data_IF_693469868247
#
_entry.id   IF_693469868247
#
_cell.length_a   1.000
_cell.length_b   1.000
_cell.length_c   1.000
_cell.angle_alpha   90.00
_cell.angle_beta   90.00
_cell.angle_gamma   90.00
#
_symmetry.space_group_name_H-M   'P 1'
#
loop_
_entity.id
_entity.type
_entity.pdbx_description
1 polymer ?
#
# COMPACT_ATOMS: atom_id res chain seq x y z
N UNK A 1 -15.90 -16.62 -0.76
CA UNK A 1 -14.29 -15.69 -1.49
C UNK A 1 -14.65 -14.25 -1.07
N UNK A 2 -13.63 -13.59 -0.95
CA UNK A 2 -13.33 -12.02 -0.21
C UNK A 2 -13.45 -11.10 -1.14
N UNK A 3 -14.43 -10.02 -0.37
CA UNK A 3 -15.06 -8.58 -1.34
C UNK A 3 -13.57 -7.74 -1.99
N UNK A 4 -13.93 -7.51 -3.18
CA UNK A 4 -12.54 -5.83 -3.22
C UNK A 4 -12.60 -5.08 -2.41
N UNK A 5 -13.64 -4.84 -1.56
CA UNK A 5 -14.07 -3.89 -0.34
C UNK A 5 -13.14 -4.22 0.88
N UNK A 6 -13.20 -5.50 1.00
CA UNK A 6 -12.81 -6.35 2.37
C UNK A 6 -11.07 -6.58 2.04
N UNK A 7 -10.53 -6.55 0.53
CA UNK A 7 -9.61 -6.85 0.71
C UNK A 7 -8.85 -5.30 0.49
N UNK A 8 -9.19 -4.31 0.37
CA UNK A 8 -9.03 -3.17 0.67
C UNK A 8 -8.45 -2.84 2.16
N UNK A 9 -9.53 -2.94 2.31
CA UNK A 9 -9.44 -2.76 4.11
C UNK A 9 -8.72 -3.72 4.70
N UNK A 10 -8.34 -5.06 3.98
CA UNK A 10 -7.39 -5.68 5.13
C UNK A 10 -5.97 -5.22 4.65
N UNK A 11 -5.71 -4.69 3.14
CA UNK A 11 -4.21 -4.02 2.72
C UNK A 11 -4.52 -2.81 3.68
N UNK A 12 -4.76 -2.15 4.14
CA UNK A 12 -5.33 -0.60 5.05
C UNK A 12 -4.85 -1.36 6.18
N UNK A 13 -5.58 -2.11 7.23
CA UNK A 13 -5.45 -2.07 8.11
C UNK A 13 -3.75 -3.24 8.37
N UNK A 14 -3.57 -3.92 7.64
CA UNK A 14 -2.05 -4.70 7.66
C UNK A 14 -0.95 -3.28 8.05
N UNK A 15 -1.01 -2.38 7.62
CA UNK A 15 -0.50 -1.27 8.23
C UNK A 15 -0.33 -0.97 9.70
N UNK A 16 -1.15 -1.74 9.98
CA UNK A 16 -1.56 -1.49 11.71
C UNK A 16 -0.49 -2.58 11.84
N UNK A 17 -0.18 -3.45 11.09
CA UNK A 17 0.71 -4.94 11.64
C UNK A 17 1.96 -3.95 11.59
N UNK A 18 2.21 -2.90 12.33
CA UNK A 18 3.99 -2.42 12.72
C UNK A 18 4.12 -2.61 13.93
N UNK A 19 5.08 -3.73 13.70
CA UNK A 19 5.88 -3.75 15.24
C UNK A 19 6.99 -3.46 15.64
N UNK A 20 6.89 -1.91 15.10
CA UNK A 20 7.72 -0.33 15.61
C UNK A 20 7.79 -0.26 17.21
N UNK A 21 8.55 -0.72 17.98
CA UNK A 21 8.49 -0.77 19.50
C UNK A 21 7.58 0.56 20.21
N UNK A 22 7.73 1.58 19.21
CA UNK A 22 7.25 2.87 20.07
C UNK A 22 5.73 2.64 19.73
N UNK A 23 5.19 1.71 19.40
CA UNK A 23 3.68 1.72 18.78
C UNK A 23 3.45 0.51 20.13
N UNK A 24 3.99 -0.04 20.73
CA UNK A 24 3.60 -0.99 21.66
C UNK A 24 2.40 -2.19 20.83
N UNK A 25 2.65 -2.30 19.92
CA UNK A 25 1.39 -3.36 19.26
C UNK A 25 1.24 -4.80 19.58
N UNK A 26 0.29 -5.18 20.60
CA UNK A 26 0.54 -6.46 21.35
C UNK A 26 -0.53 -7.11 19.91
N UNK A 27 -0.13 -8.83 19.99
CA UNK A 27 -0.38 -10.25 19.07
C UNK A 27 -1.67 -9.65 19.39
N UNK A 28 -2.39 -9.69 20.32
CA UNK A 28 -4.52 -9.38 20.66
C UNK A 28 -4.62 -8.45 19.92
N UNK A 29 -4.11 -6.79 20.01
CA UNK A 29 -4.10 -6.16 18.91
C UNK A 29 -4.87 -6.60 17.51
N UNK A 30 -3.67 -7.15 17.09
CA UNK A 30 -3.90 -7.49 15.42
C UNK A 30 -4.42 -8.35 15.49
N UNK A 31 -4.62 -9.41 16.08
CA UNK A 31 -6.16 -10.41 16.02
C UNK A 31 -7.43 -9.32 16.56
N UNK A 32 -7.70 -8.42 16.99
CA UNK A 32 -8.95 -7.61 16.95
C UNK A 32 -8.68 -6.62 15.93
N UNK A 33 -7.68 -6.68 15.97
CA UNK A 33 -7.87 -5.41 14.21
C UNK A 33 -8.28 -6.32 12.77
N UNK A 34 -7.79 -7.51 12.74
CA UNK A 34 -8.38 -8.60 11.54
C UNK A 34 -9.72 -9.20 11.81
N UNK A 35 -10.34 -10.06 13.15
CA UNK A 35 -11.54 -9.75 13.38
C UNK A 35 -12.46 -8.87 13.11
N UNK A 36 -12.36 -7.14 13.31
CA UNK A 36 -12.90 -6.86 13.35
C UNK A 36 -12.63 -5.67 11.96
N UNK A 37 -12.27 -5.89 10.97
CA UNK A 37 -11.95 -5.85 9.80
C UNK A 37 -13.26 -5.19 8.67
N UNK A 38 -14.18 -6.04 9.39
CA UNK A 38 -15.51 -6.24 8.18
C UNK A 38 -16.29 -5.12 8.48
N UNK A 39 -16.05 -4.68 9.90
CA UNK A 39 -17.14 -3.62 10.75
C UNK A 39 -16.39 -2.17 10.63
N UNK A 40 -14.97 -2.33 10.37
CA UNK A 40 -14.29 -1.13 10.44
C UNK A 40 -14.72 -0.22 9.50
N UNK A 41 -14.59 1.00 8.99
CA UNK A 41 -15.41 1.78 8.56
C UNK A 41 -13.67 3.09 7.90
N UNK A 42 -13.98 3.07 6.82
CA UNK A 42 -12.80 4.18 5.89
C UNK A 42 -13.23 5.75 6.37
N UNK A 43 -12.13 6.05 7.13
CA UNK A 43 -12.61 7.69 7.27
C UNK A 43 -12.64 8.73 5.98
N UNK A 44 -11.81 7.95 5.19
CA UNK A 44 -12.09 9.04 3.38
C UNK A 44 -12.33 7.59 2.91
N UNK A 45 -13.23 7.38 2.11
CA UNK A 45 -13.52 6.47 1.21
C UNK A 45 -13.42 6.57 -0.60
N UNK A 46 -12.18 6.53 -0.92
CA UNK A 46 -12.24 6.56 -2.35
C UNK A 46 -12.07 5.07 -3.30
N UNK A 47 -12.45 4.13 -2.54
CA UNK A 47 -12.19 2.85 -2.54
C UNK A 47 -12.89 2.30 -4.25
N UNK A 48 -14.26 3.28 -4.40
CA UNK A 48 -15.18 2.79 -5.50
C UNK A 48 -14.86 3.12 -6.30
N UNK A 49 -13.76 4.80 -6.32
CA UNK A 49 -13.39 5.25 -7.54
C UNK A 49 -12.04 4.22 -8.23
N UNK A 50 -11.36 4.06 -7.02
CA UNK A 50 -10.02 3.18 -7.31
C UNK A 50 -10.62 1.88 -7.69
N UNK A 51 -11.73 1.33 -7.47
CA UNK A 51 -11.85 0.39 -8.25
C UNK A 51 -12.46 0.32 -9.83
N UNK A 52 -13.00 2.12 -10.17
CA UNK A 52 -13.05 2.17 -11.21
C UNK A 52 -11.77 2.50 -12.59
N UNK A 53 -10.72 2.70 -11.71
CA UNK A 53 -9.20 3.12 -12.47
C UNK A 53 -8.52 1.65 -12.45
N UNK A 54 -8.88 0.68 -11.53
CA UNK A 54 -8.72 -0.36 -12.12
C UNK A 54 -8.87 -0.90 -13.00
N UNK A 55 -10.15 -0.70 -13.21
CA UNK A 55 -10.96 -1.91 -14.27
C UNK A 55 -9.92 -1.01 -15.71
N UNK A 56 -10.06 0.00 -15.66
CA UNK A 56 -9.74 0.90 -17.01
C UNK A 56 -7.59 1.07 -17.35
N UNK A 57 -7.09 1.20 -15.93
CA UNK A 57 -6.22 0.92 -16.02
C UNK A 57 -5.41 -0.36 -16.92
N UNK A 58 -3.85 0.07 -17.48
CA UNK A 58 -3.42 -0.84 -18.39
C UNK A 58 -2.14 -1.07 -17.60
N UNK A 59 -1.31 -0.35 -16.79
CA UNK A 59 -0.23 -0.29 -15.92
C UNK A 59 -0.83 0.04 -14.60
N UNK A 60 -0.65 -0.56 -13.46
CA UNK A 60 -0.80 -0.56 -11.84
C UNK A 60 0.70 -0.71 -11.33
N UNK A 61 1.25 0.43 -10.81
CA UNK A 61 2.23 0.65 -9.51
C UNK A 61 1.52 0.41 -8.43
N UNK A 62 2.30 -0.80 -7.58
CA UNK A 62 1.66 -0.80 -5.94
C UNK A 62 2.89 -1.21 -5.48
N UNK A 63 3.12 0.54 -4.97
CA UNK A 63 4.13 0.47 -3.74
C UNK A 63 4.29 -0.04 -2.16
N UNK A 64 4.70 -1.33 -2.11
CA UNK A 64 4.43 -2.11 -1.04
C UNK A 64 5.33 -0.94 0.16
N UNK A 65 4.71 -1.65 1.47
CA UNK A 65 5.61 -0.88 2.52
C UNK A 65 6.74 -1.85 3.23
N UNK A 66 5.51 -2.46 4.53
CA UNK A 66 6.16 -3.42 5.37
C UNK A 66 5.99 -4.55 5.56
N UNK A 67 7.04 -5.63 5.68
CA UNK A 67 6.96 -6.77 6.12
C UNK A 67 6.03 -7.23 6.66
N UNK A 68 5.44 -8.48 6.66
CA UNK A 68 3.79 -8.87 7.20
C UNK A 68 2.66 -8.36 6.75
N UNK A 69 2.88 -6.87 6.52
CA UNK A 69 1.50 -5.93 5.71
C UNK A 69 1.03 -6.64 4.51
N UNK A 70 2.85 -7.07 3.64
CA UNK A 70 3.00 -8.09 2.62
C UNK A 70 1.73 -8.85 2.36
N UNK A 71 1.67 -9.91 3.21
CA UNK A 71 0.74 -10.81 3.21
C UNK A 71 -0.90 -10.41 2.65
N UNK A 72 -1.19 -9.31 3.63
CA UNK A 72 -2.40 -8.75 3.19
C UNK A 72 -2.85 -7.66 1.87
N UNK A 73 -1.40 -7.04 1.45
CA UNK A 73 -1.62 -6.72 -0.04
C UNK A 73 -1.72 -7.98 -0.88
N UNK A 74 -1.31 -9.12 -0.75
CA UNK A 74 -1.14 -9.93 -1.77
C UNK A 74 -3.18 -10.43 -2.03
N UNK A 75 -3.88 -10.06 -0.96
CA UNK A 75 -4.91 -10.29 -1.38
C UNK A 75 -6.06 -9.44 -2.03
N UNK A 76 -5.61 -8.26 -1.84
CA UNK A 76 -5.75 -7.25 -2.78
C UNK A 76 -5.39 -7.26 -4.64
N UNK A 77 -3.99 -7.74 -4.37
CA UNK A 77 -3.72 -7.93 -5.78
C UNK A 77 -4.21 -9.05 -6.78
N UNK A 78 -4.83 -10.07 -5.99
CA UNK A 78 -5.43 -11.37 -5.82
C UNK A 78 -7.01 -10.53 -6.50
N UNK A 79 -7.44 -9.71 -6.06
CA UNK A 79 -8.98 -9.07 -6.32
C UNK A 79 -8.21 -8.25 -7.48
N UNK A 80 -7.43 -7.44 -7.95
CA UNK A 80 -7.51 -6.81 -8.65
C UNK A 80 -7.32 -7.78 -10.21
N UNK A 81 -6.33 -8.47 -10.11
CA UNK A 81 -6.00 -9.10 -11.43
C UNK A 81 -7.71 -10.24 -11.60
N UNK A 82 -8.62 -10.15 -10.83
CA UNK A 82 -9.71 -10.98 -10.80
C UNK A 82 -10.47 -10.27 -12.08
N UNK A 83 -10.95 -8.24 -11.47
CA UNK A 83 -11.33 -7.30 -11.60
C UNK A 83 -10.97 -6.81 -13.18
N UNK A 84 -9.17 -6.87 -13.59
CA UNK A 84 -8.55 -6.36 -14.60
C UNK A 84 -7.52 -7.58 -15.27
N UNK A 85 -8.02 -8.58 -15.83
CA UNK A 85 -6.79 -10.04 -15.70
C UNK A 85 -5.51 -9.56 -16.75
N UNK A 86 -5.99 -8.27 -17.25
CA UNK A 86 -4.84 -7.85 -18.60
C UNK A 86 -3.85 -6.74 -17.96
N UNK A 87 -4.33 -5.64 -16.97
CA UNK A 87 -3.59 -5.66 -15.99
C UNK A 87 -2.07 -5.86 -16.26
N UNK A 88 -0.93 -5.01 -16.51
CA UNK A 88 0.19 -4.61 -16.10
C UNK A 88 0.42 -4.51 -14.24
N UNK A 89 0.42 -5.91 -13.75
CA UNK A 89 0.23 -5.25 -12.02
C UNK A 89 2.16 -5.85 -11.80
N UNK A 90 2.06 -4.36 -11.30
CA UNK A 90 3.76 -4.20 -10.29
C UNK A 90 3.60 -3.74 -9.07
N UNK A 91 4.57 -4.68 -8.70
CA UNK A 91 4.88 -4.27 -7.20
C UNK A 91 5.98 -3.92 -6.87
N UNK A 92 6.50 -2.78 -6.20
CA UNK A 92 7.24 -2.17 -5.65
C UNK A 92 7.46 -2.54 -4.20
N UNK A 93 9.13 -3.14 -4.09
CA UNK A 93 9.58 -3.01 -2.66
C UNK A 93 10.84 -2.04 -2.94
N UNK A 94 10.86 -1.91 -1.43
CA UNK A 94 12.75 -1.36 -0.79
C UNK A 94 13.99 -1.99 -2.03
N UNK A 95 14.62 -1.31 -2.77
CA UNK A 95 16.14 -2.05 -3.09
C UNK A 95 16.69 -2.32 -1.75
N UNK A 96 17.12 -1.99 -0.70
CA UNK A 96 17.43 -2.52 0.59
C UNK A 96 16.93 -2.70 1.97
N UNK A 97 17.36 -3.71 2.87
CA UNK A 97 16.22 -3.49 4.33
C UNK A 97 16.03 -2.07 4.49
N UNK A 98 15.49 -2.07 4.94
CA UNK A 98 15.24 -0.22 5.69
C UNK A 98 14.26 -0.52 6.84
N UNK A 99 14.37 -0.68 8.16
CA UNK A 99 13.91 -1.33 9.34
C UNK A 99 12.48 -2.39 9.10
N UNK A 100 11.57 -2.31 9.24
CA UNK A 100 10.73 -3.70 8.25
C UNK A 100 9.82 -3.31 6.99
N UNK A 101 10.45 -2.29 6.17
CA UNK A 101 10.04 -2.45 4.92
C UNK A 101 10.14 -3.64 3.94
N UNK A 102 9.39 -4.30 3.62
CA UNK A 102 9.55 -5.41 2.67
C UNK A 102 10.86 -4.95 1.43
N UNK A 103 11.23 -5.91 1.26
CA UNK A 103 12.51 -6.36 -0.29
C UNK A 103 11.85 -7.45 -0.59
N UNK A 104 12.32 -7.64 -2.10
CA UNK A 104 12.35 -8.74 -3.18
C UNK A 104 12.14 -9.84 -2.78
N UNK A 105 13.06 -10.76 -1.57
CA UNK A 105 12.99 -11.93 -1.50
C UNK A 105 11.90 -11.95 -0.62
N UNK A 106 11.16 -10.82 0.39
CA UNK A 106 10.23 -11.07 0.92
C UNK A 106 8.28 -10.85 -0.17
N UNK A 107 8.44 -10.60 -1.00
CA UNK A 107 7.79 -10.47 -2.09
C UNK A 107 7.25 -11.63 -2.92
N UNK A 108 8.88 -12.79 -3.08
CA UNK A 108 8.97 -13.99 -3.52
C UNK A 108 8.48 -14.63 -2.54
N UNK A 109 8.50 -14.28 -1.22
CA UNK A 109 8.13 -15.59 -0.08
C UNK A 109 6.71 -15.65 -0.24
N UNK A 110 6.38 -14.24 0.36
CA UNK A 110 4.35 -14.56 0.08
C UNK A 110 3.62 -14.74 -1.25
N UNK A 111 4.57 -15.28 -1.79
CA UNK A 111 4.19 -15.01 -3.54
C UNK A 111 3.39 -13.91 -4.06
N UNK A 112 4.08 -13.09 -4.68
CA UNK A 112 3.45 -11.64 -4.84
C UNK A 112 3.61 -11.85 -6.52
N UNK A 113 4.59 -12.45 -7.09
CA UNK A 113 5.02 -12.83 -7.68
C UNK A 113 3.75 -13.51 -9.13
N UNK A 114 3.10 -14.67 -8.06
CA UNK A 114 1.83 -15.11 -8.94
C UNK A 114 0.67 -14.18 -9.09
N UNK A 115 1.25 -12.35 -9.03
CA UNK A 115 0.07 -11.65 -9.26
C UNK A 115 0.47 -10.73 -10.08
N UNK A 116 1.54 -10.06 -9.80
CA UNK A 116 2.15 -9.19 -10.40
C UNK A 116 3.97 -9.22 -9.88
N UNK A 117 4.38 -8.41 -10.86
CA UNK A 117 5.87 -8.63 -11.42
C UNK A 117 6.33 -7.44 -9.89
N UNK A 118 7.43 -8.08 -9.86
CA UNK A 118 8.13 -7.39 -8.55
C UNK A 118 8.93 -6.36 -8.88
N UNK A 119 9.64 -5.43 -8.59
CA UNK A 119 10.64 -4.67 -8.67
C UNK A 119 10.66 -3.69 -7.35
N UNK A 120 12.53 -3.74 -7.32
CA UNK A 120 13.22 -2.82 -6.17
C UNK A 120 13.10 -1.42 -6.38
N UNK A 121 12.70 -0.59 -6.01
CA UNK A 121 12.93 0.70 -5.85
C UNK A 121 14.19 1.72 -6.45
N UNK A 122 15.51 0.72 -6.05
CA UNK A 122 17.16 1.05 -6.14
C UNK A 122 17.05 1.80 -4.52
N UNK A 123 16.56 2.49 -3.50
CA UNK A 123 16.51 3.05 -2.72
C UNK A 123 17.21 2.52 -1.03
N UNK A 124 17.16 2.85 -0.19
CA UNK A 124 16.91 2.72 0.98
C UNK A 124 16.84 3.94 2.51
N UNK A 125 15.69 4.42 1.56
CA UNK A 125 14.81 5.40 2.35
C UNK A 125 13.59 4.99 3.11
N UNK A 126 13.06 5.36 4.22
CA UNK A 126 11.73 5.24 4.26
C UNK A 126 10.65 6.26 3.58
N UNK A 127 10.21 5.18 2.91
CA UNK A 127 9.11 5.79 1.86
C UNK A 127 9.83 5.70 0.86
N UNK A 128 9.17 6.27 -0.63
CA UNK A 128 9.57 6.61 -1.83
C UNK A 128 10.12 7.83 -2.29
N UNK A 129 11.56 8.15 -1.70
CA UNK A 129 11.91 9.04 -2.23
C UNK A 129 12.28 9.56 -3.69
N UNK A 130 11.29 9.60 -5.18
CA UNK A 130 11.50 9.76 -6.09
C UNK A 130 13.04 9.72 -6.70
N UNK A 131 13.22 10.93 -6.39
CA UNK A 131 15.02 11.69 -6.38
C UNK A 131 16.03 11.02 -6.05
N UNK A 132 15.54 9.69 -5.62
CA UNK A 132 16.67 8.75 -4.63
C UNK A 132 16.46 7.33 -5.49
N UNK A 133 15.14 6.81 -6.11
CA UNK A 133 15.03 5.65 -6.60
C UNK A 133 16.23 5.60 -7.75
N UNK A 134 16.14 4.50 -8.42
CA UNK A 134 16.90 3.81 -9.74
C UNK A 134 16.01 4.61 -11.14
N UNK A 135 17.23 4.72 -11.91
CA UNK A 135 16.00 5.29 -12.91
C UNK A 135 15.45 4.50 -13.91
N UNK A 136 15.01 3.31 -13.74
CA UNK A 136 14.58 2.17 -14.34
C UNK A 136 13.33 1.69 -13.26
N UNK A 137 13.13 2.64 -11.99
CA UNK A 137 11.80 2.48 -11.11
C UNK A 137 11.40 3.74 -11.67
N UNK A 138 12.23 4.86 -11.71
CA UNK A 138 11.25 6.25 -11.87
C UNK A 138 10.58 6.44 -13.44
N UNK A 139 11.29 5.17 -14.51
CA UNK A 139 10.65 5.09 -15.69
C UNK A 139 9.32 4.21 -15.02
N UNK A 140 9.52 3.11 -14.75
CA UNK A 140 7.80 2.81 -14.61
C UNK A 140 7.31 3.35 -13.67
N UNK A 141 7.45 3.97 -12.25
CA UNK A 141 6.84 5.03 -11.96
C UNK A 141 5.82 6.25 -13.14
N UNK A 142 6.49 6.71 -13.59
CA UNK A 142 6.55 8.12 -14.97
C UNK A 142 5.21 7.09 -15.25
N UNK A 143 5.47 6.03 -16.43
CA UNK A 143 4.60 4.98 -17.43
C UNK A 143 3.05 4.71 -16.31
N UNK A 144 3.41 4.44 -15.18
CA UNK A 144 2.35 3.64 -14.48
C UNK A 144 1.00 4.96 -15.16
N UNK A 145 -0.03 3.94 -15.28
CA UNK A 145 -1.72 4.87 -15.54
C UNK A 145 -1.98 5.15 -13.93
N UNK A 146 -1.81 4.05 -13.07
CA UNK A 146 -2.55 4.22 -11.64
C UNK A 146 -1.69 3.89 -10.89
N UNK A 147 -1.07 4.29 -9.73
CA UNK A 147 -0.04 3.95 -8.46
C UNK A 147 -1.39 3.88 -6.83
N UNK A 148 -0.65 2.77 -6.58
CA UNK A 148 -1.23 2.59 -5.13
C UNK A 148 -0.54 2.82 -4.13
N UNK A 149 -0.33 3.43 -3.44
CA UNK A 149 0.65 3.68 -2.55
C UNK A 149 0.78 3.41 -1.07
N UNK A 150 1.05 2.53 -0.47
CA UNK A 150 0.92 1.64 0.78
C UNK A 150 1.80 2.95 2.18
N UNK A 151 1.50 2.72 3.32
CA UNK A 151 1.88 3.82 4.19
C UNK A 151 2.21 5.16 3.99
N UNK A 152 2.51 5.43 5.89
CA UNK A 152 2.33 6.62 6.21
C UNK A 152 4.19 7.10 5.56
N UNK A 153 4.95 6.50 5.10
CA UNK A 153 6.31 7.28 4.73
C UNK A 153 6.21 7.62 3.31
N UNK A 154 5.44 6.93 2.19
CA UNK A 154 5.42 7.21 1.22
C UNK A 154 4.07 8.29 0.89
N UNK A 155 2.85 7.95 1.57
CA UNK A 155 2.26 9.23 1.47
C UNK A 155 3.07 10.79 1.90
N UNK A 156 3.72 10.95 2.70
CA UNK A 156 4.88 11.86 3.48
C UNK A 156 5.61 12.34 1.60
N UNK A 157 6.40 11.29 1.34
CA UNK A 157 6.92 11.19 0.34
C UNK A 157 6.67 11.97 -1.61
N UNK A 158 5.22 11.39 -1.34
CA UNK A 158 4.41 11.49 -2.39
C UNK A 158 3.35 12.10 -2.90
N UNK A 159 2.73 12.96 -1.56
CA UNK A 159 1.38 13.35 -1.55
C UNK A 159 1.38 14.86 -2.14
N UNK A 160 2.53 15.22 -2.36
CA UNK A 160 2.64 16.27 -3.48
C UNK A 160 3.20 16.21 -4.72
N UNK A 161 2.92 15.11 -5.11
CA UNK A 161 3.49 14.79 -6.45
C UNK A 161 2.32 15.26 -7.74
N UNK A 162 2.87 15.56 -8.51
CA UNK A 162 1.29 15.71 -9.32
C UNK A 162 0.58 14.45 -10.21
N UNK A 163 1.28 13.27 -9.70
CA UNK A 163 0.58 12.16 -10.35
C UNK A 163 -0.64 11.69 -9.61
N UNK A 164 -1.29 11.21 -10.49
CA UNK A 164 -2.31 10.75 -9.36
C UNK A 164 -2.24 9.44 -8.70
N UNK A 165 -2.09 9.15 -7.36
CA UNK A 165 -2.05 8.38 -6.37
C UNK A 165 -3.17 8.37 -5.71
N UNK A 166 -3.29 6.76 -5.34
CA UNK A 166 -4.10 6.36 -4.31
C UNK A 166 -3.27 5.93 -3.03
N UNK A 167 -3.38 6.46 -2.11
CA UNK A 167 -3.03 6.41 -0.67
C UNK A 167 -3.61 5.16 0.23
N UNK A 168 -3.41 4.01 0.73
CA UNK A 168 -3.78 3.11 1.23
C UNK A 168 -3.40 3.30 2.88
N UNK A 169 -3.75 3.76 3.98
CA UNK A 169 -2.90 3.82 4.93
C UNK A 169 -3.90 3.85 6.26
N UNK A 170 -3.28 3.83 7.64
CA UNK A 170 -3.71 4.29 8.77
C UNK A 170 -3.22 5.00 9.45
N UNK A 171 -4.03 6.56 9.62
CA UNK A 171 -3.42 7.47 10.34
C UNK A 171 -2.28 7.39 11.88
N UNK A 172 -1.73 7.30 11.96
CA UNK A 172 -0.62 6.70 13.41
C UNK A 172 -0.03 8.39 14.21
N UNK A 173 -0.33 9.29 13.53
CA UNK A 173 0.12 10.54 14.36
C UNK A 173 -0.58 12.01 13.53
N UNK A 174 -0.25 12.57 14.83
CA UNK A 174 -1.03 13.96 14.90
C UNK A 174 -0.70 14.81 13.40
N UNK A 175 0.99 14.44 12.97
CA UNK A 175 0.78 15.51 11.73
C UNK A 175 0.43 14.97 10.93
N UNK A 176 0.46 13.63 10.34
CA UNK A 176 -0.26 12.78 8.97
C UNK A 176 -1.70 12.90 9.35
N UNK A 177 -2.24 12.77 10.54
CA UNK A 177 -4.00 12.79 10.96
C UNK A 177 -4.28 14.10 10.37
N UNK A 178 -3.81 15.76 10.58
CA UNK A 178 -3.99 16.99 10.73
C UNK A 178 -3.86 17.03 9.46
N UNK A 179 -2.80 16.72 8.52
CA UNK A 179 -2.75 16.74 6.95
C UNK A 179 -3.71 16.20 5.95
N UNK A 180 -3.94 15.12 6.40
CA UNK A 180 -5.07 14.54 5.47
C UNK A 180 -6.78 15.04 6.71
N UNK A 181 -6.85 15.77 7.53
CA UNK A 181 -7.82 16.14 8.29
C UNK A 181 -8.57 15.61 8.35
N UNK A 182 -8.09 14.55 9.45
CA UNK A 182 -8.59 13.31 10.09
C UNK A 182 -8.29 13.24 11.03
N UNK A 183 -8.86 11.85 12.35
CA UNK A 183 -8.34 11.96 13.68
C UNK A 183 -7.10 10.76 13.70
N UNK A 184 -6.42 10.43 14.51
CA UNK A 184 -5.43 9.18 14.63
C UNK A 184 -6.41 8.24 14.64
N UNK A 185 -5.63 6.91 14.46
CA UNK A 185 -6.26 5.60 14.13
C UNK A 185 -7.56 5.26 13.12
N UNK A 186 -7.23 6.30 11.73
CA UNK A 186 -8.26 6.07 10.83
C UNK A 186 -7.64 5.46 9.56
N UNK A 187 -8.38 4.61 9.25
CA UNK A 187 -8.03 3.95 8.08
C UNK A 187 -8.67 4.90 6.78
N UNK A 188 -7.71 4.94 5.58
CA UNK A 188 -7.59 6.17 4.80
C UNK A 188 -7.57 5.35 3.36
N UNK A 189 -8.54 5.23 2.30
CA UNK A 189 -8.63 4.82 1.24
C UNK A 189 -8.72 6.51 -0.08
N UNK A 190 -7.56 7.28 0.15
CA UNK A 190 -7.62 8.76 -0.84
C UNK A 190 -6.85 8.69 -1.57
N UNK A 191 -7.44 9.21 -3.12
CA UNK A 191 -6.53 9.48 -4.30
C UNK A 191 -6.32 10.99 -3.94
N UNK A 192 -4.75 11.48 -4.03
CA UNK A 192 -4.45 12.60 -4.51
C UNK A 192 -3.85 12.76 -5.82
#
# INVERSE_FOLDING_TARGET
MISVLLAIRYAIVGNIIDFNPIHNTLLEDIYHYLDNTQQMELAIDHSKELMEEVVSAKCLLYLGDNCGEICLDKLLLQQIKKINPDINLIFAVRGKPVVNDSIEEDGYFVGIDHYAQIIDNGDSSIGTVLKRTSQEFREVYENADLVISKGQANYECLSEEKKKIFFLLVTKCEVNANDIGVEEKRMICMRK
#
